data_IF_488345774123
#
_entry.id   IF_488345774123
#
_cell.length_a   1.000
_cell.length_b   1.000
_cell.length_c   1.000
_cell.angle_alpha   90.00
_cell.angle_beta   90.00
_cell.angle_gamma   90.00
#
_symmetry.space_group_name_H-M   'P 1'
#
loop_
_entity.id
_entity.type
_entity.pdbx_description
1 polymer ?
#
# COMPACT_ATOMS: atom_id res chain seq x y z
N UNK A 1 48.53 -9.31 -67.66
CA UNK A 1 47.23 -9.86 -67.85
C UNK A 1 46.22 -9.60 -67.38
N UNK A 2 45.51 -8.82 -68.01
CA UNK A 2 44.11 -8.24 -67.43
C UNK A 2 43.31 -9.09 -66.98
N UNK A 3 42.55 -8.86 -66.11
CA UNK A 3 41.12 -9.58 -65.34
C UNK A 3 40.07 -8.27 -64.87
N UNK A 4 39.11 -8.60 -65.34
CA UNK A 4 37.79 -7.01 -65.03
C UNK A 4 37.51 -7.56 -64.00
N UNK A 5 36.86 -6.59 -63.15
CA UNK A 5 35.53 -6.88 -62.79
C UNK A 5 34.09 -6.48 -63.05
N UNK A 6 33.48 -7.26 -62.66
CA UNK A 6 31.99 -6.91 -63.19
C UNK A 6 31.28 -5.90 -62.25
N UNK A 7 30.58 -4.99 -63.06
CA UNK A 7 29.49 -4.00 -62.58
C UNK A 7 28.34 -4.26 -62.49
N UNK A 8 28.10 -4.00 -60.70
CA UNK A 8 26.44 -4.42 -60.64
C UNK A 8 26.27 -3.23 -60.59
N UNK A 9 24.33 -3.42 -61.28
CA UNK A 9 23.99 -1.58 -61.66
C UNK A 9 23.06 -1.86 -60.09
N UNK A 10 22.66 -1.04 -59.62
CA UNK A 10 21.72 -0.17 -58.53
C UNK A 10 20.82 0.61 -58.72
N UNK A 11 19.34 -0.46 -58.93
CA UNK A 11 18.18 0.24 -59.43
C UNK A 11 17.86 1.01 -58.23
N UNK A 12 17.91 2.54 -57.93
CA UNK A 12 16.85 3.25 -57.07
C UNK A 12 15.73 3.11 -57.84
N UNK A 13 14.55 2.85 -56.93
CA UNK A 13 12.94 3.36 -56.96
C UNK A 13 12.79 4.37 -55.90
N UNK A 14 12.51 5.33 -56.03
CA UNK A 14 11.79 6.75 -55.90
C UNK A 14 10.48 6.20 -55.24
N UNK A 15 10.22 6.28 -53.62
CA UNK A 15 8.87 6.21 -53.19
C UNK A 15 8.16 8.03 -53.08
N UNK A 16 7.10 7.99 -53.70
CA UNK A 16 6.85 9.29 -53.69
C UNK A 16 5.82 9.62 -52.65
N UNK A 17 5.95 10.99 -51.79
CA UNK A 17 6.14 11.54 -50.53
C UNK A 17 4.08 11.71 -50.80
N UNK A 18 3.71 11.53 -49.48
CA UNK A 18 2.21 11.28 -49.27
C UNK A 18 2.39 12.71 -48.29
N UNK A 19 1.47 13.95 -48.78
CA UNK A 19 1.46 14.85 -47.80
C UNK A 19 0.51 14.90 -46.12
N UNK A 20 0.23 15.55 -45.02
CA UNK A 20 0.02 15.07 -43.66
C UNK A 20 -1.57 16.06 -43.78
N UNK A 21 -2.58 14.93 -43.67
CA UNK A 21 -3.86 15.75 -43.26
C UNK A 21 -3.65 16.11 -41.65
N UNK A 22 -4.50 17.13 -41.76
CA UNK A 22 -4.44 17.66 -40.09
C UNK A 22 -5.69 17.14 -39.43
N UNK A 23 -4.98 16.75 -38.08
CA UNK A 23 -6.12 16.30 -37.34
C UNK A 23 -7.11 17.48 -36.66
N UNK A 24 -8.02 16.69 -36.39
CA UNK A 24 -8.68 17.40 -35.56
C UNK A 24 -8.81 17.79 -34.51
N UNK A 25 -9.42 19.27 -33.84
CA UNK A 25 -8.93 19.59 -32.60
C UNK A 25 -10.22 19.32 -31.55
N UNK A 26 -9.16 18.08 -30.78
CA UNK A 26 -10.16 18.08 -29.57
C UNK A 26 -10.80 19.01 -28.67
N UNK A 27 -11.94 19.41 -28.61
CA UNK A 27 -12.22 20.06 -27.53
C UNK A 27 -12.04 19.71 -26.03
N UNK A 28 -11.49 20.53 -25.19
CA UNK A 28 -11.18 20.35 -23.72
C UNK A 28 -12.62 20.66 -23.07
N UNK A 29 -13.05 19.14 -22.81
CA UNK A 29 -14.11 19.42 -22.08
C UNK A 29 -14.00 19.63 -20.57
N UNK A 30 -13.37 20.34 -19.91
CA UNK A 30 -13.10 20.44 -18.47
C UNK A 30 -14.52 20.26 -17.60
N UNK A 31 -14.39 18.72 -17.29
CA UNK A 31 -15.24 18.16 -16.18
C UNK A 31 -14.71 18.17 -15.20
N UNK A 32 -15.15 19.15 -13.84
CA UNK A 32 -14.18 18.59 -12.90
C UNK A 32 -14.50 17.23 -12.52
N UNK A 33 -13.24 16.36 -12.18
CA UNK A 33 -13.57 15.29 -11.20
C UNK A 33 -14.88 15.06 -10.47
N UNK A 34 -15.81 13.93 -10.82
CA UNK A 34 -16.63 14.49 -9.90
C UNK A 34 -15.74 12.82 -9.23
N UNK A 35 -14.79 13.39 -7.95
CA UNK A 35 -14.72 12.28 -7.12
C UNK A 35 -15.46 11.17 -6.73
N UNK A 36 -15.16 9.63 -7.37
CA UNK A 36 -15.65 8.65 -6.98
C UNK A 36 -15.74 8.37 -5.57
N UNK A 37 -16.50 7.62 -4.35
CA UNK A 37 -16.95 7.50 -3.72
C UNK A 37 -16.03 6.03 -3.83
N UNK A 38 -15.44 5.76 -2.43
CA UNK A 38 -15.05 4.67 -2.26
C UNK A 38 -16.14 3.82 -1.52
N UNK A 39 -15.94 2.31 -0.98
CA UNK A 39 -16.70 1.59 -0.56
C UNK A 39 -16.51 1.42 1.09
N UNK A 40 -14.93 2.32 1.49
CA UNK A 40 -14.65 2.41 2.63
C UNK A 40 -14.71 4.34 2.89
N UNK A 41 -15.46 4.82 2.05
CA UNK A 41 -15.67 5.94 2.63
C UNK A 41 -16.62 6.44 4.31
N UNK A 42 -17.62 5.26 4.11
CA UNK A 42 -18.91 5.38 5.24
C UNK A 42 -17.42 4.70 7.02
N UNK A 43 -16.86 4.15 6.66
CA UNK A 43 -15.88 2.95 7.26
C UNK A 43 -14.81 3.97 7.71
N UNK A 44 -14.12 4.96 7.00
CA UNK A 44 -13.04 5.96 7.77
C UNK A 44 -13.80 7.38 8.43
N UNK A 45 -14.78 7.76 7.81
CA UNK A 45 -15.90 9.01 8.51
C UNK A 45 -15.66 8.00 9.64
N UNK A 46 -16.36 6.90 10.11
CA UNK A 46 -16.95 6.42 11.33
C UNK A 46 -15.13 6.16 12.13
N UNK A 47 -14.33 5.95 11.40
CA UNK A 47 -12.97 5.87 12.31
C UNK A 47 -12.63 6.92 12.72
N UNK A 48 -12.90 8.49 12.38
CA UNK A 48 -12.53 9.89 12.24
C UNK A 48 -13.52 10.20 13.39
N UNK A 49 -14.36 9.70 13.77
CA UNK A 49 -15.74 9.76 14.53
C UNK A 49 -15.25 9.84 16.11
N UNK A 50 -15.91 10.63 16.86
CA UNK A 50 -15.81 10.95 18.26
C UNK A 50 -17.19 10.27 18.87
N UNK A 51 -17.61 9.93 20.15
CA UNK A 51 -16.81 8.78 20.13
C UNK A 51 -16.30 7.48 19.45
N UNK A 52 -14.71 6.74 19.71
CA UNK A 52 -14.53 6.09 18.67
C UNK A 52 -15.18 4.86 18.62
N UNK A 53 -16.04 3.98 17.09
CA UNK A 53 -16.35 3.14 16.66
C UNK A 53 -16.20 1.98 17.54
N UNK A 54 -16.98 1.54 17.66
CA UNK A 54 -17.42 -0.21 18.15
C UNK A 54 -16.20 -0.96 17.71
N UNK A 55 -16.40 -1.05 16.97
CA UNK A 55 -15.42 -1.97 15.94
C UNK A 55 -14.26 -1.73 15.78
N UNK A 56 -13.48 -0.34 16.73
CA UNK A 56 -12.04 0.27 16.36
C UNK A 56 -11.57 0.41 17.75
N UNK A 57 -10.32 0.12 18.12
CA UNK A 57 -9.86 0.20 19.27
C UNK A 57 -8.61 1.45 19.17
N UNK A 58 -8.32 2.48 20.00
CA UNK A 58 -7.84 3.51 19.39
C UNK A 58 -6.19 2.75 19.85
N UNK A 59 -4.92 2.63 19.19
CA UNK A 59 -3.82 2.90 19.72
C UNK A 59 -3.07 4.34 19.87
N UNK A 60 -2.65 4.42 20.99
CA UNK A 60 -1.82 5.13 21.51
C UNK A 60 -0.67 5.39 20.91
N UNK A 61 -0.31 6.47 19.74
CA UNK A 61 1.02 6.92 19.32
C UNK A 61 1.66 7.94 19.58
N UNK A 62 3.15 7.72 19.88
CA UNK A 62 3.68 9.02 20.12
C UNK A 62 3.25 10.63 19.60
N UNK A 63 3.70 11.55 20.24
CA UNK A 63 3.62 12.82 19.69
C UNK A 63 5.07 12.66 18.59
N UNK A 64 4.50 13.23 17.18
CA UNK A 64 5.78 13.64 16.26
C UNK A 64 6.83 14.26 16.42
N UNK A 65 7.36 14.62 16.01
CA UNK A 65 8.27 15.84 16.74
C UNK A 65 8.28 16.76 15.48
N UNK A 66 8.24 18.09 15.49
CA UNK A 66 7.77 19.06 14.55
C UNK A 66 8.50 18.70 12.91
N UNK A 67 9.23 18.62 13.27
CA UNK A 67 10.02 18.14 12.03
C UNK A 67 9.61 17.29 10.97
N UNK A 68 9.23 15.60 11.99
CA UNK A 68 8.24 14.64 11.42
C UNK A 68 6.56 15.42 11.61
N UNK A 69 5.92 16.08 11.82
CA UNK A 69 4.90 16.35 11.41
C UNK A 69 4.57 17.34 10.20
N UNK A 70 5.81 18.20 9.90
CA UNK A 70 5.76 18.56 8.76
C UNK A 70 6.19 18.17 7.56
N UNK A 71 7.03 16.67 7.67
CA UNK A 71 7.50 15.78 6.56
C UNK A 71 5.91 14.93 6.17
N UNK A 72 5.30 14.82 7.72
CA UNK A 72 3.57 13.78 7.47
C UNK A 72 2.55 14.69 6.55
N UNK A 73 2.47 16.10 6.84
CA UNK A 73 1.85 16.83 6.24
C UNK A 73 2.02 16.88 4.49
N UNK A 74 3.62 17.21 3.96
CA UNK A 74 3.97 17.10 2.90
C UNK A 74 3.81 15.56 1.99
N UNK A 75 3.87 14.84 2.81
CA UNK A 75 3.70 13.23 2.57
C UNK A 75 2.02 13.36 2.63
N UNK A 76 1.25 13.43 3.06
CA UNK A 76 0.03 13.54 3.09
C UNK A 76 -0.60 14.16 1.57
N UNK A 77 -0.06 15.39 1.35
CA UNK A 77 -0.46 16.74 0.34
C UNK A 77 -0.21 15.69 -0.97
N UNK A 78 0.79 15.20 -1.12
CA UNK A 78 1.82 14.71 -2.06
C UNK A 78 1.01 13.24 -2.16
N UNK A 79 0.59 12.24 -1.41
CA UNK A 79 -0.05 11.65 -1.20
C UNK A 79 -1.60 12.09 -2.06
N UNK A 80 -2.15 12.88 -1.96
CA UNK A 80 -3.87 13.24 -2.36
C UNK A 80 -3.97 13.72 -3.50
N UNK A 81 -2.71 14.22 -3.79
CA UNK A 81 -2.72 14.63 -4.99
C UNK A 81 -1.96 13.73 -6.48
N UNK A 82 -2.18 12.73 -6.33
CA UNK A 82 -2.13 11.31 -7.09
C UNK A 82 -1.60 11.84 -8.76
N UNK A 83 -1.24 13.17 -9.54
CA UNK A 83 -1.05 13.40 -10.59
C UNK A 83 0.26 14.07 -10.80
N UNK A 84 0.82 15.13 -9.70
CA UNK A 84 1.62 15.92 -9.58
C UNK A 84 3.27 15.57 -9.20
N UNK A 85 3.34 15.09 -8.05
CA UNK A 85 4.43 14.32 -7.61
C UNK A 85 4.01 13.26 -6.39
N UNK A 86 3.44 12.03 -6.98
CA UNK A 86 3.36 10.47 -6.38
C UNK A 86 4.44 11.13 -5.20
N UNK A 87 4.26 10.07 -3.81
CA UNK A 87 5.56 9.95 -3.18
C UNK A 87 7.07 9.71 -3.26
N UNK A 88 7.28 9.63 -4.28
CA UNK A 88 9.01 9.70 -5.39
C UNK A 88 10.00 10.64 -4.48
N UNK A 89 9.34 12.15 -4.24
CA UNK A 89 10.33 12.84 -3.57
C UNK A 89 10.98 12.09 -2.32
N UNK A 90 9.83 11.58 -1.20
CA UNK A 90 10.32 11.33 -0.11
C UNK A 90 11.48 9.82 -0.01
N UNK A 91 11.54 9.05 -1.01
CA UNK A 91 12.63 7.85 -1.00
C UNK A 91 14.10 8.49 -1.86
N UNK A 92 14.44 7.27 -1.44
CA UNK A 92 15.82 7.32 -1.55
C UNK A 92 16.43 6.39 -2.88
N UNK A 93 16.53 6.95 -3.69
CA UNK A 93 16.64 6.66 -5.16
C UNK A 93 18.54 6.84 -5.96
N UNK A 94 19.21 6.74 -4.32
CA UNK A 94 20.59 7.31 -4.90
C UNK A 94 21.54 6.05 -4.51
N UNK A 95 20.89 4.77 -3.68
CA UNK A 95 21.71 3.75 -3.75
C UNK A 95 20.57 2.49 -3.90
N UNK A 96 21.07 1.64 -4.16
CA UNK A 96 20.49 -0.19 -4.36
C UNK A 96 19.92 -0.25 -3.05
N UNK A 97 18.78 -0.67 -2.93
CA UNK A 97 18.48 -1.33 -1.68
C UNK A 97 17.60 -2.56 -2.09
N UNK A 98 17.71 -3.88 -1.21
CA UNK A 98 17.13 -5.03 -1.56
C UNK A 98 16.55 -5.53 0.03
N UNK A 99 15.36 -5.67 -0.33
CA UNK A 99 14.60 -5.90 0.67
C UNK A 99 14.69 -7.76 1.02
N UNK A 100 14.66 -8.37 2.51
CA UNK A 100 14.72 -9.41 2.22
C UNK A 100 13.91 -10.51 1.86
N UNK A 101 14.24 -11.49 1.17
CA UNK A 101 13.52 -12.77 0.21
C UNK A 101 13.41 -13.83 1.43
N UNK A 102 12.64 -14.63 1.41
CA UNK A 102 12.53 -15.82 1.86
C UNK A 102 12.89 -16.87 1.12
N UNK A 103 13.07 -18.10 1.50
CA UNK A 103 13.46 -18.87 0.87
C UNK A 103 12.53 -19.27 -0.68
N UNK A 104 13.43 -20.02 -1.51
CA UNK A 104 12.55 -20.23 -3.10
C UNK A 104 12.54 -18.84 -3.78
N UNK A 105 12.80 -17.79 -3.21
CA UNK A 105 12.11 -16.53 -4.17
C UNK A 105 10.61 -16.49 -4.57
N UNK A 106 9.98 -17.62 -4.24
CA UNK A 106 8.64 -17.92 -4.83
C UNK A 106 7.43 -17.16 -4.18
N UNK A 107 7.84 -16.83 -2.48
CA UNK A 107 6.92 -15.86 -1.72
C UNK A 107 7.34 -14.50 -2.19
N UNK A 108 6.69 -13.88 -3.20
CA UNK A 108 6.54 -12.79 -3.33
C UNK A 108 5.70 -11.64 -2.72
N UNK A 109 5.94 -11.53 -1.21
CA UNK A 109 4.99 -10.24 -0.54
C UNK A 109 5.35 -9.10 -0.92
N UNK A 110 6.44 -8.74 -2.09
CA UNK A 110 6.18 -7.45 -2.53
C UNK A 110 6.16 -7.43 -3.87
N UNK A 111 6.03 -6.31 -4.51
CA UNK A 111 5.81 -6.94 -5.87
C UNK A 111 6.99 -6.21 -6.67
N UNK A 112 7.59 -7.21 -6.74
CA UNK A 112 9.54 -7.87 -6.90
C UNK A 112 10.14 -7.26 -6.06
N UNK A 113 11.23 -7.70 -5.90
CA UNK A 113 12.74 -7.37 -5.15
C UNK A 113 13.17 -6.25 -5.92
N UNK A 114 12.70 -5.60 -6.98
CA UNK A 114 13.15 -4.67 -8.17
C UNK A 114 12.04 -3.59 -7.95
N UNK A 115 12.41 -2.48 -7.18
CA UNK A 115 11.92 -0.99 -7.02
C UNK A 115 10.88 -1.27 -5.53
N UNK A 116 11.52 -1.62 -4.56
CA UNK A 116 12.15 -1.56 -3.38
C UNK A 116 12.81 -0.35 -3.13
N UNK A 117 12.45 1.18 -2.18
CA UNK A 117 13.25 2.13 -2.11
C UNK A 117 13.27 2.62 -0.69
N UNK A 118 13.98 2.44 0.35
CA UNK A 118 13.80 3.48 1.62
C UNK A 118 13.52 4.63 1.68
N UNK A 119 12.68 5.63 2.68
CA UNK A 119 12.33 6.82 2.77
C UNK A 119 13.81 7.52 2.91
N UNK A 120 14.08 8.53 2.40
CA UNK A 120 15.25 9.55 2.65
C UNK A 120 14.99 10.12 3.59
N UNK A 121 17.00 9.74 3.96
CA UNK A 121 16.78 10.25 5.52
C UNK A 121 16.41 11.46 6.02
N UNK A 122 16.06 12.58 5.11
CA UNK A 122 16.28 13.77 5.41
C UNK A 122 14.61 14.19 5.66
N UNK A 123 13.58 13.40 5.58
CA UNK A 123 11.99 13.21 5.80
C UNK A 123 11.80 12.81 7.23
N UNK A 124 12.76 11.90 8.23
CA UNK A 124 12.80 11.28 9.26
C UNK A 124 11.40 10.52 9.39
N UNK A 125 10.23 9.75 8.06
CA UNK A 125 9.38 9.26 8.18
C UNK A 125 9.63 7.76 7.97
N UNK A 126 10.82 7.67 7.70
CA UNK A 126 11.17 5.94 7.90
C UNK A 126 11.11 5.29 9.84
N UNK A 127 12.01 6.56 10.56
CA UNK A 127 11.62 6.30 12.20
C UNK A 127 10.30 6.18 12.25
N UNK A 128 10.02 7.13 11.81
CA UNK A 128 8.12 7.30 12.06
C UNK A 128 7.53 5.89 12.36
N UNK A 129 7.46 5.70 10.90
CA UNK A 129 6.64 4.66 10.10
C UNK A 129 7.14 2.80 11.08
N UNK A 130 9.06 2.78 10.85
CA UNK A 130 9.36 1.71 11.86
C UNK A 130 8.53 1.84 13.11
N UNK A 131 8.71 3.34 13.85
CA UNK A 131 8.21 2.99 15.25
C UNK A 131 6.74 2.81 15.06
N UNK A 132 5.59 2.94 14.61
CA UNK A 132 4.43 2.43 14.61
C UNK A 132 4.69 0.86 14.31
N UNK A 133 5.60 0.05 13.43
CA UNK A 133 5.49 -1.21 13.34
C UNK A 133 6.33 -1.73 14.54
N UNK A 134 6.80 -1.32 15.26
CA UNK A 134 7.42 -1.44 16.27
C UNK A 134 6.89 -1.42 17.87
N UNK A 135 5.60 -0.53 17.81
CA UNK A 135 4.92 -0.74 18.57
C UNK A 135 3.76 -1.50 18.64
N UNK A 136 3.19 -1.90 17.29
CA UNK A 136 2.37 -2.88 17.61
C UNK A 136 1.97 -4.29 18.54
N UNK A 137 3.63 -4.56 18.33
CA UNK A 137 3.30 -6.00 19.21
C UNK A 137 3.31 -5.67 20.32
N UNK A 138 3.90 -4.97 21.55
CA UNK A 138 3.59 -4.48 22.67
C UNK A 138 2.00 -3.78 23.26
N UNK A 139 1.29 -3.45 22.15
CA UNK A 139 0.51 -2.74 22.70
C UNK A 139 -0.69 -3.95 22.08
N UNK A 140 -0.67 -4.64 20.97
CA UNK A 140 -1.46 -5.97 21.27
C UNK A 140 -0.94 -7.04 21.90
N UNK A 141 -0.06 -7.05 23.06
CA UNK A 141 0.25 -7.81 24.00
C UNK A 141 1.00 -9.20 23.54
N UNK A 142 1.88 -9.29 22.51
CA UNK A 142 1.96 -10.32 21.44
C UNK A 142 1.33 -10.97 20.73
N UNK A 143 -0.52 -10.54 20.82
CA UNK A 143 -1.00 -11.33 19.60
C UNK A 143 -0.42 -10.65 18.23
N UNK A 144 -0.21 -9.40 18.17
CA UNK A 144 1.07 -9.56 16.82
C UNK A 144 2.13 -9.32 16.65
N UNK A 145 3.10 -10.00 15.57
CA UNK A 145 4.23 -10.15 15.85
C UNK A 145 5.07 -9.62 14.77
N UNK A 146 5.96 -9.40 14.57
CA UNK A 146 6.81 -8.81 13.44
C UNK A 146 7.90 -9.84 13.15
N UNK A 147 6.99 -10.35 11.83
CA UNK A 147 7.76 -11.80 11.26
C UNK A 147 7.39 -11.70 9.50
N UNK A 148 7.93 -12.97 9.06
CA UNK A 148 7.51 -13.02 7.53
C UNK A 148 6.02 -13.62 7.20
N UNK A 149 5.44 -14.49 8.60
CA UNK A 149 4.17 -14.67 8.22
C UNK A 149 3.01 -13.64 9.01
N UNK A 150 3.50 -12.98 9.74
CA UNK A 150 2.56 -12.16 10.50
C UNK A 150 2.60 -10.74 9.79
N UNK A 151 3.02 -9.58 10.71
CA UNK A 151 2.76 -8.17 10.34
C UNK A 151 4.18 -7.54 9.56
N UNK A 152 4.44 -7.99 8.39
CA UNK A 152 5.62 -7.49 7.44
C UNK A 152 5.31 -6.48 6.59
N UNK A 153 3.87 -6.69 6.25
CA UNK A 153 3.87 -5.64 5.50
C UNK A 153 2.21 -4.20 5.13
N UNK A 154 2.20 -3.09 5.19
CA UNK A 154 1.33 -2.50 5.05
C UNK A 154 1.37 -1.78 3.68
N UNK A 155 0.24 -1.36 3.08
CA UNK A 155 0.06 -0.61 2.33
C UNK A 155 -0.73 1.40 2.39
N UNK A 156 -0.17 2.14 1.92
CA UNK A 156 -0.47 3.01 1.71
C UNK A 156 -1.59 3.51 0.67
N UNK A 157 -2.60 4.39 0.97
CA UNK A 157 -4.06 4.28 0.20
C UNK A 157 -3.96 6.02 0.58
N UNK A 158 -4.65 6.92 -0.66
CA UNK A 158 -5.17 8.02 -0.41
C UNK A 158 -6.63 8.10 -0.97
N UNK A 159 -7.45 8.52 -0.05
CA UNK A 159 -8.77 8.74 -0.19
C UNK A 159 -9.12 10.63 -0.23
N UNK A 160 -9.28 10.95 -1.13
CA UNK A 160 -9.29 12.18 -1.80
C UNK A 160 -11.14 12.28 -1.41
N UNK A 161 -12.19 11.46 -1.25
CA UNK A 161 -13.22 11.84 -0.61
C UNK A 161 -13.57 12.42 0.47
N UNK A 162 -13.10 11.21 1.34
CA UNK A 162 -12.96 11.30 2.93
C UNK A 162 -11.73 12.50 2.93
N UNK A 163 -10.69 12.93 2.25
CA UNK A 163 -9.47 13.91 2.52
C UNK A 163 -8.60 13.21 3.58
N UNK A 164 -8.04 11.71 3.12
CA UNK A 164 -7.60 10.53 4.25
C UNK A 164 -6.52 10.43 3.48
N UNK A 165 -5.36 10.34 3.87
CA UNK A 165 -4.14 9.34 3.68
C UNK A 165 -4.15 8.61 4.42
N UNK A 166 -3.90 7.23 4.58
CA UNK A 166 -3.56 6.35 5.40
C UNK A 166 -2.85 5.24 5.10
N UNK A 167 -2.60 4.11 6.22
CA UNK A 167 -1.78 3.18 5.89
C UNK A 167 -2.73 1.92 6.68
N UNK A 168 -3.11 1.03 5.91
CA UNK A 168 -3.50 -0.28 6.03
C UNK A 168 -2.54 -1.45 6.36
N UNK A 169 -2.47 -1.72 7.74
CA UNK A 169 -1.73 -2.83 8.14
C UNK A 169 -2.23 -4.30 8.08
N UNK A 170 -1.98 -5.33 7.83
CA UNK A 170 -2.05 -6.69 7.93
C UNK A 170 -1.25 -7.40 8.44
N UNK A 171 -1.84 -8.15 9.63
CA UNK A 171 -0.93 -9.18 10.40
C UNK A 171 -1.72 -10.28 9.74
N UNK A 172 -1.35 -11.59 9.98
CA UNK A 172 -1.59 -12.81 9.77
C UNK A 172 -1.99 -13.79 8.57
N UNK A 173 -1.20 -12.85 7.43
CA UNK A 173 -2.10 -12.87 6.41
C UNK A 173 -2.00 -14.15 5.52
N UNK A 174 -0.98 -15.25 6.34
CA UNK A 174 -0.44 -16.55 5.50
C UNK A 174 -0.82 -17.36 6.77
N UNK A 175 -2.03 -17.97 7.17
CA UNK A 175 -2.35 -19.27 8.78
C UNK A 175 -1.45 -20.52 7.89
N UNK A 176 -1.06 -21.11 8.89
CA UNK A 176 -0.82 -22.12 8.64
C UNK A 176 -1.81 -23.27 7.69
N UNK A 177 -1.63 -24.12 6.80
CA UNK A 177 -2.65 -25.00 5.71
C UNK A 177 -2.94 -25.66 7.03
N UNK A 178 -4.17 -25.86 6.93
CA UNK A 178 -5.23 -26.79 8.24
C UNK A 178 -6.33 -27.22 7.37
N UNK A 179 -6.49 -28.37 6.52
CA UNK A 179 -7.99 -28.86 5.95
C UNK A 179 -8.81 -28.68 6.36
N UNK A 180 -8.75 -28.78 8.08
CA UNK A 180 -9.98 -28.93 9.21
C UNK A 180 -10.18 -27.40 9.67
N UNK A 181 -9.06 -26.58 9.93
CA UNK A 181 -9.94 -25.40 10.00
C UNK A 181 -9.64 -23.76 9.15
N UNK A 182 -8.71 -24.11 8.12
CA UNK A 182 -8.67 -23.58 7.04
C UNK A 182 -7.56 -23.86 5.97
N UNK A 183 -9.01 -24.42 5.44
CA UNK A 183 -8.45 -25.14 3.65
C UNK A 183 -8.73 -24.55 2.42
N UNK A 184 -7.59 -23.50 3.06
CA UNK A 184 -7.35 -22.29 1.72
C UNK A 184 -5.93 -22.44 1.63
N UNK A 185 -5.15 -22.70 0.37
CA UNK A 185 -3.99 -22.60 -0.17
C UNK A 185 -4.01 -20.96 -0.91
N UNK A 186 -2.91 -20.71 0.31
CA UNK A 186 -2.55 -18.88 -0.24
C UNK A 186 -0.91 -19.15 -1.00
N UNK A 187 -1.18 -20.38 -1.42
CA UNK A 187 0.45 -19.89 -2.00
C UNK A 187 1.92 -20.50 -1.11
N UNK A 188 2.84 -19.36 -1.75
CA UNK A 188 4.20 -19.79 -1.34
C UNK A 188 4.62 -19.32 -0.44
N UNK A 189 3.98 -18.13 0.24
CA UNK A 189 3.67 -18.06 1.32
C UNK A 189 3.23 -18.55 2.43
N UNK A 190 2.14 -19.42 2.52
CA UNK A 190 1.46 -20.01 3.24
C UNK A 190 2.84 -21.04 4.06
N UNK A 191 3.87 -21.49 3.18
CA UNK A 191 4.42 -22.46 3.58
C UNK A 191 5.91 -22.51 4.81
N UNK A 192 5.38 -23.44 5.56
CA UNK A 192 6.16 -23.20 7.00
C UNK A 192 5.80 -22.06 7.76
N UNK A 193 3.91 -21.52 7.92
CA UNK A 193 3.52 -20.80 8.22
C UNK A 193 3.30 -21.44 9.82
N UNK A 194 3.69 -20.85 10.82
CA UNK A 194 3.85 -21.14 12.39
C UNK A 194 2.33 -20.77 12.84
N UNK A 195 1.31 -19.89 12.37
CA UNK A 195 0.29 -19.08 12.59
C UNK A 195 -0.96 -20.38 12.01
N UNK A 196 -1.83 -20.61 13.99
CA UNK A 196 -3.17 -21.11 13.64
C UNK A 196 -4.23 -19.94 13.15
N UNK A 197 -5.39 -20.66 12.88
CA UNK A 197 -6.42 -20.02 12.15
C UNK A 197 -7.43 -20.21 13.19
N UNK A 198 -7.93 -19.17 14.01
CA UNK A 198 -8.91 -18.79 14.46
C UNK A 198 -9.75 -17.59 14.20
N UNK A 199 -10.69 -17.71 14.16
CA UNK A 199 -12.18 -16.91 13.39
C UNK A 199 -11.74 -15.52 14.85
N UNK A 200 -11.39 -15.99 16.01
CA UNK A 200 -11.81 -14.40 16.78
C UNK A 200 -10.00 -13.69 16.59
N UNK A 201 -8.84 -14.72 16.47
CA UNK A 201 -7.73 -14.11 15.89
C UNK A 201 -8.04 -13.12 14.16
N UNK A 202 -8.48 -13.91 13.28
CA UNK A 202 -8.36 -13.19 11.89
C UNK A 202 -8.97 -11.95 12.19
N UNK A 203 -10.03 -12.07 12.51
CA UNK A 203 -11.02 -11.05 12.95
C UNK A 203 -10.44 -9.62 13.10
N UNK A 204 -9.00 -9.89 14.01
CA UNK A 204 -8.52 -8.50 14.77
C UNK A 204 -7.38 -8.93 13.73
N UNK A 205 -7.21 -9.01 12.61
CA UNK A 205 -6.01 -8.46 11.72
C UNK A 205 -5.69 -7.45 11.19
N UNK A 206 -6.49 -6.32 10.86
CA UNK A 206 -6.10 -5.14 10.11
C UNK A 206 -6.06 -3.54 11.15
N UNK A 207 -4.91 -3.71 11.18
CA UNK A 207 -4.77 -1.76 11.17
C UNK A 207 -4.62 -1.00 10.62
N UNK A 208 -5.27 0.22 11.13
CA UNK A 208 -5.08 1.52 10.30
C UNK A 208 -4.28 2.66 10.94
N UNK A 209 -3.39 3.16 10.38
CA UNK A 209 -3.18 4.69 10.57
C UNK A 209 -3.85 5.49 9.29
N UNK A 210 -4.31 6.60 10.20
CA UNK A 210 -4.70 8.03 9.03
C UNK A 210 -4.07 8.57 9.59
N UNK A 211 -4.32 9.89 8.34
CA UNK A 211 -3.68 11.35 8.99
C UNK A 211 -5.19 12.25 8.28
N UNK A 212 -5.10 13.35 8.92
CA UNK A 212 -6.40 14.42 8.32
C UNK A 212 -5.82 15.31 7.63
N UNK A 213 -6.29 16.20 6.98
CA UNK A 213 -6.49 17.53 6.56
C UNK A 213 -5.53 18.88 7.59
N UNK A 214 -5.87 18.43 8.88
CA UNK A 214 -5.57 18.81 9.91
C UNK A 214 -3.94 18.48 10.39
N UNK A 215 -3.80 17.64 10.04
CA UNK A 215 -2.60 16.63 10.29
C UNK A 215 -2.22 15.95 11.76
N UNK A 216 -3.61 15.82 11.68
CA UNK A 216 -4.05 14.57 13.19
C UNK A 216 -3.71 13.47 12.34
N UNK A 217 -2.86 12.73 13.15
CA UNK A 217 -2.40 11.60 12.66
C UNK A 217 -3.18 10.72 13.68
N UNK A 218 -3.61 9.13 13.63
CA UNK A 218 -4.49 8.42 14.52
C UNK A 218 -3.97 6.84 13.91
N UNK A 219 -4.00 5.85 15.10
CA UNK A 219 -3.95 4.71 14.67
C UNK A 219 -4.81 3.64 15.36
N UNK A 220 -5.83 2.61 14.49
CA UNK A 220 -6.51 1.83 15.05
C UNK A 220 -6.27 0.42 14.51
N UNK A 221 -6.75 -0.38 15.75
CA UNK A 221 -7.09 -1.69 15.67
C UNK A 221 -8.33 -2.31 15.17
N UNK A 222 -8.20 -2.79 13.89
CA UNK A 222 -9.72 -3.08 13.55
C UNK A 222 -10.09 -4.30 14.10
N UNK A 223 -11.88 -4.31 14.54
CA UNK A 223 -12.11 -5.93 15.16
C UNK A 223 -13.76 -6.46 13.72
N UNK A 224 -13.21 -6.92 12.78
CA UNK A 224 -13.75 -6.85 11.73
C UNK A 224 -15.24 -7.87 11.92
N UNK A 225 -15.20 -8.40 12.97
CA UNK A 225 -16.57 -9.19 13.22
C UNK A 225 -17.38 -8.69 14.24
N UNK A 226 -17.50 -7.05 14.47
CA UNK A 226 -18.68 -6.35 14.90
C UNK A 226 -19.77 -5.94 13.98
N UNK A 227 -20.59 -5.81 14.09
CA UNK A 227 -21.92 -5.44 13.33
C UNK A 227 -22.22 -3.79 14.13
N UNK A 228 -22.31 -3.45 13.65
CA UNK A 228 -22.67 -1.71 13.52
C UNK A 228 -24.01 -1.06 13.63
N UNK A 229 -24.68 -1.51 12.83
CA UNK A 229 -26.05 -1.33 12.65
C UNK A 229 -25.99 -0.27 11.10
N UNK A 230 -24.49 0.11 10.54
CA UNK A 230 -24.83 0.58 9.14
C UNK A 230 -24.29 -0.21 8.13
N UNK A 231 -25.32 -0.57 7.25
CA UNK A 231 -24.79 -1.53 6.40
C UNK A 231 -23.24 -1.45 5.11
N UNK A 232 -23.29 0.05 5.30
CA UNK A 232 -21.96 0.48 4.48
C UNK A 232 -20.80 0.11 5.18
N UNK A 233 -20.86 0.13 6.18
CA UNK A 233 -19.33 -0.20 7.47
C UNK A 233 -19.49 -1.70 7.61
N UNK A 234 -20.66 -1.77 7.74
CA UNK A 234 -20.93 -3.62 8.26
C UNK A 234 -20.42 -4.68 6.49
N UNK A 235 -20.37 -4.20 5.51
CA UNK A 235 -20.06 -4.49 4.42
C UNK A 235 -18.26 -4.24 4.09
N UNK A 236 -17.74 -3.26 4.93
CA UNK A 236 -16.49 -3.18 5.20
C UNK A 236 -15.66 -4.36 6.08
N UNK A 237 -16.62 -4.39 7.10
CA UNK A 237 -15.95 -5.32 8.22
C UNK A 237 -16.73 -7.23 7.76
N UNK A 238 -17.55 -7.10 6.74
CA UNK A 238 -17.68 -8.80 6.35
C UNK A 238 -16.62 -8.66 5.44
N UNK A 239 -15.80 -10.15 5.76
CA UNK A 239 -14.65 -10.85 5.24
C UNK A 239 -14.26 -12.58 5.62
N UNK A 240 -15.38 -12.58 6.45
CA UNK A 240 -14.80 -14.48 6.81
C UNK A 240 -14.33 -15.04 5.42
N UNK A 241 -13.45 -16.04 5.81
CA UNK A 241 -12.85 -16.18 6.66
C UNK A 241 -11.54 -15.71 6.47
N UNK A 242 -11.41 -14.66 6.16
CA UNK A 242 -9.78 -14.33 5.73
C UNK A 242 -10.29 -12.93 7.19
N UNK A 243 -10.62 -12.16 6.78
CA UNK A 243 -11.07 -10.43 7.37
C UNK A 243 -10.09 -10.01 6.84
N UNK A 244 -9.14 -9.51 5.80
CA UNK A 244 -8.65 -8.74 5.07
C UNK A 244 -9.20 -8.19 4.48
N UNK A 245 -9.11 -6.93 5.46
CA UNK A 245 -9.66 -5.32 4.79
C UNK A 245 -8.83 -5.10 3.00
N UNK A 246 -9.12 -5.04 1.88
CA UNK A 246 -9.11 -4.08 1.06
C UNK A 246 -8.47 -3.12 0.66
N UNK A 247 -7.43 -2.65 0.60
CA UNK A 247 -6.95 -1.12 0.29
C UNK A 247 -7.54 -0.59 -0.45
N UNK A 248 -7.65 -1.15 -1.56
CA UNK A 248 -8.84 -0.71 -2.71
C UNK A 248 -9.98 0.12 -2.39
N UNK A 249 -10.54 -0.79 -1.67
CA UNK A 249 -11.65 -0.11 -0.70
C UNK A 249 -11.46 0.64 -0.03
N UNK A 250 -10.44 1.52 0.66
CA UNK A 250 -9.91 2.81 1.27
C UNK A 250 -9.98 3.56 0.18
N UNK A 251 -9.73 3.40 -0.67
CA UNK A 251 -8.92 4.70 -1.71
C UNK A 251 -8.14 4.04 -2.61
N UNK A 252 -7.78 4.86 -3.36
CA UNK A 252 -6.05 4.78 -4.13
C UNK A 252 -5.32 4.28 -3.65
N UNK A 253 -4.77 2.92 -3.96
CA UNK A 253 -3.25 2.16 -3.47
C UNK A 253 -1.97 3.01 -3.93
N UNK A 254 -1.27 3.38 -2.94
CA UNK A 254 -0.53 4.52 -3.39
C UNK A 254 0.93 3.55 -3.39
N UNK A 255 1.17 2.73 -2.26
CA UNK A 255 2.69 2.50 -1.88
C UNK A 255 1.99 1.25 -1.21
N UNK A 256 3.47 0.29 -0.91
CA UNK A 256 3.66 -0.51 -0.21
C UNK A 256 4.81 -0.38 0.97
N UNK A 257 4.64 -0.45 1.89
CA UNK A 257 5.79 -0.80 3.43
C UNK A 257 5.82 -2.06 3.56
N UNK A 258 7.40 -2.03 3.89
CA UNK A 258 7.72 -3.75 4.37
C UNK A 258 8.47 -3.44 5.48
N UNK A 259 8.26 -3.85 6.30
CA UNK A 259 9.16 -3.97 7.67
C UNK A 259 9.38 -5.04 8.83
N UNK A 260 10.80 -5.91 8.74
CA UNK A 260 11.14 -6.52 9.51
C UNK A 260 11.54 -5.84 10.57
N UNK A 261 11.31 -6.70 11.33
CA UNK A 261 12.56 -6.68 12.67
C UNK A 261 13.77 -6.25 12.74
N UNK A 262 14.86 -5.52 12.66
CA UNK A 262 16.40 -5.35 12.26
C UNK A 262 16.47 -4.83 11.14
N UNK A 263 15.55 -4.71 10.11
CA UNK A 263 15.40 -4.39 9.07
C UNK A 263 15.16 -2.67 8.46
N UNK A 264 15.57 -2.01 7.52
CA UNK A 264 15.47 -0.66 7.81
C UNK A 264 13.80 -0.89 6.78
N UNK A 265 13.00 0.07 6.44
CA UNK A 265 11.83 0.42 6.46
C UNK A 265 11.68 0.68 4.69
N UNK A 266 11.49 -0.56 4.29
CA UNK A 266 11.19 -0.44 2.65
C UNK A 266 9.95 0.11 1.80
N UNK A 267 10.42 0.74 0.90
CA UNK A 267 8.85 1.22 0.57
C UNK A 267 8.71 1.10 -1.22
N UNK A 268 7.72 0.40 -1.68
CA UNK A 268 7.60 0.06 -2.83
C UNK A 268 6.33 0.87 -4.15
N UNK A 269 6.60 1.70 -4.99
CA UNK A 269 5.43 2.53 -5.14
C UNK A 269 4.91 1.63 -6.51
N UNK A 270 3.55 1.83 -6.84
CA UNK A 270 2.35 1.46 -7.94
C UNK A 270 2.75 1.99 -9.24
#
# INVERSE_FOLDING_TARGET
MHIRYPLRLVLLTLFSAASPSPLPSEKTSSASPITASFPGDAFLQALASNPAPKFATRIPIAQASATTQHQLSLLYAATLTFNVTYPRNFLDFSREFQYPTFDNKQCELGKDTNGVYPFAASTTLSAYFEGIFLTIPDWTKGEISLTRFDLFHAHLFANPTTKTAGVVFHSKEYPADNVDTFPYDLGFCQVDSNLDFTDSIMRKRNLIWTIDADNHASMWWIDMGVKTGNNDVDSMLDGAPFYTLYEDSLGHVIADFYYLKGEELGVSLY
#
